data_IF_854618951726
#
_entry.id   IF_854618951726
#
_cell.length_a   1.000
_cell.length_b   1.000
_cell.length_c   1.000
_cell.angle_alpha   90.00
_cell.angle_beta   90.00
_cell.angle_gamma   90.00
#
_symmetry.space_group_name_H-M   'P 1'
#
loop_
_entity.id
_entity.type
_entity.pdbx_description
1 polymer ?
#
# COMPACT_ATOMS: atom_id res chain seq x y z
N UNK A 1 37.46 -21.97 -15.71
CA UNK A 1 37.71 -20.89 -14.13
C UNK A 1 37.29 -19.62 -14.88
N UNK A 2 36.71 -19.33 -16.08
CA UNK A 2 36.47 -17.88 -16.65
C UNK A 2 35.09 -17.94 -16.73
N UNK A 3 34.37 -19.20 -16.88
CA UNK A 3 32.67 -19.46 -16.92
C UNK A 3 31.74 -19.50 -16.12
N UNK A 4 32.87 -19.55 -14.76
CA UNK A 4 31.86 -19.74 -13.36
C UNK A 4 31.87 -18.21 -12.67
N UNK A 5 32.18 -17.38 -12.96
CA UNK A 5 32.50 -15.76 -12.66
C UNK A 5 31.02 -15.12 -13.37
N UNK A 6 30.79 -15.86 -14.43
CA UNK A 6 29.82 -14.77 -15.26
C UNK A 6 28.30 -15.36 -14.78
N UNK A 7 28.12 -16.98 -14.34
CA UNK A 7 27.30 -17.17 -13.45
C UNK A 7 26.31 -16.98 -12.44
N UNK A 8 27.52 -16.50 -11.64
CA UNK A 8 27.13 -15.92 -10.05
C UNK A 8 26.84 -14.26 -10.20
N UNK A 9 27.03 -13.55 -11.57
CA UNK A 9 27.05 -12.04 -11.94
C UNK A 9 25.35 -12.11 -12.14
N UNK A 10 24.66 -13.00 -12.54
CA UNK A 10 23.39 -13.19 -13.41
C UNK A 10 22.57 -13.15 -11.72
N UNK A 11 22.72 -13.99 -10.93
CA UNK A 11 22.20 -13.68 -9.58
C UNK A 11 21.68 -12.63 -9.02
N UNK A 12 22.67 -11.16 -9.62
CA UNK A 12 21.67 -9.62 -9.43
C UNK A 12 20.56 -9.55 -10.38
N UNK A 13 19.72 -10.18 -9.18
CA UNK A 13 18.10 -9.72 -8.95
C UNK A 13 18.07 -8.62 -9.47
N UNK A 14 17.92 -8.03 -10.91
CA UNK A 14 17.64 -6.39 -11.39
C UNK A 14 16.30 -5.97 -10.60
N UNK A 15 16.44 -5.47 -9.45
CA UNK A 15 14.93 -4.72 -9.41
C UNK A 15 14.05 -4.14 -10.26
N UNK A 16 13.32 -4.64 -9.93
CA UNK A 16 11.80 -4.27 -11.14
C UNK A 16 10.78 -3.37 -10.50
N UNK A 17 11.09 -2.08 -11.32
CA UNK A 17 10.27 -1.17 -10.58
C UNK A 17 9.47 -0.94 -11.94
N UNK A 18 7.65 -1.79 -11.21
CA UNK A 18 6.53 -1.55 -11.59
C UNK A 18 5.82 -0.34 -11.05
N UNK A 19 5.27 0.53 -12.43
CA UNK A 19 3.80 0.96 -11.92
C UNK A 19 2.67 0.05 -11.31
N UNK A 20 2.19 0.14 -10.18
CA UNK A 20 0.95 -0.52 -9.46
C UNK A 20 -0.58 0.03 -10.38
N UNK A 21 -0.78 -0.19 -10.95
CA UNK A 21 -2.04 0.08 -11.74
C UNK A 21 -2.80 -1.51 -11.68
N UNK A 22 -3.64 -1.78 -10.30
CA UNK A 22 -4.80 -2.53 -10.56
C UNK A 22 -6.02 -1.93 -10.76
N UNK A 23 -7.09 -2.50 -11.66
CA UNK A 23 -8.02 -1.44 -12.19
C UNK A 23 -8.56 -0.96 -11.15
N UNK A 24 -8.62 -0.16 -9.57
CA UNK A 24 -8.91 0.08 -8.37
C UNK A 24 -8.32 1.70 -8.85
N UNK A 25 -9.09 2.60 -8.66
CA UNK A 25 -8.07 4.31 -8.44
C UNK A 25 -7.33 4.09 -7.00
N UNK A 26 -6.16 4.47 -6.90
CA UNK A 26 -5.07 4.70 -5.45
C UNK A 26 -5.68 6.08 -4.82
N UNK A 27 -5.26 6.13 -3.83
CA UNK A 27 -5.66 7.08 -3.02
C UNK A 27 -5.07 8.37 -3.50
N UNK A 28 -5.59 9.44 -3.50
CA UNK A 28 -5.41 10.63 -3.94
C UNK A 28 -3.96 11.15 -2.81
N UNK A 29 -2.90 11.63 -3.65
CA UNK A 29 -1.80 12.24 -3.35
C UNK A 29 -1.88 12.65 -1.77
N UNK A 30 -0.74 11.86 -1.08
CA UNK A 30 -1.17 12.53 1.03
C UNK A 30 0.78 12.11 1.13
N UNK A 31 0.35 13.01 2.14
CA UNK A 31 1.68 13.11 2.87
C UNK A 31 1.18 12.64 4.12
N UNK A 32 1.81 12.27 5.67
CA UNK A 32 1.79 12.75 7.32
C UNK A 32 0.80 11.23 7.24
N UNK A 33 0.46 10.39 6.09
CA UNK A 33 -0.44 9.59 6.40
C UNK A 33 -0.10 8.29 7.80
N UNK A 34 -0.83 7.58 8.56
CA UNK A 34 -0.80 6.58 9.32
C UNK A 34 -0.80 5.47 8.10
N UNK A 35 0.33 4.61 8.39
CA UNK A 35 -0.15 3.15 7.60
C UNK A 35 0.41 1.82 8.64
N UNK A 36 -0.26 0.77 8.34
CA UNK A 36 0.19 -0.48 9.12
C UNK A 36 -0.04 -1.45 8.10
N UNK A 37 0.02 -2.90 8.32
CA UNK A 37 0.58 -4.12 7.62
C UNK A 37 -0.28 -5.37 8.72
N UNK A 38 -1.13 -5.20 7.63
CA UNK A 38 -2.36 -6.53 8.33
C UNK A 38 -1.82 -7.96 7.78
N UNK A 39 -1.21 -8.36 8.40
CA UNK A 39 -0.93 -9.73 8.18
C UNK A 39 -2.09 -11.20 8.22
N UNK A 40 -2.74 -10.85 8.40
CA UNK A 40 -3.95 -11.78 8.39
C UNK A 40 -4.95 -11.41 6.74
N UNK A 41 -5.22 -10.18 6.29
CA UNK A 41 -5.61 -9.83 4.75
C UNK A 41 -4.35 -9.56 4.15
N UNK A 42 -3.11 -9.74 4.44
CA UNK A 42 -1.56 -9.56 3.40
C UNK A 42 -2.11 -8.33 2.90
N UNK A 43 -2.44 -6.91 3.56
CA UNK A 43 -2.51 -6.01 2.84
C UNK A 43 -2.41 -4.76 3.60
N UNK A 44 -1.64 -3.49 2.97
CA UNK A 44 -1.01 -2.38 3.86
C UNK A 44 -2.45 -1.37 4.31
N UNK A 45 -2.83 -0.98 5.29
CA UNK A 45 -3.63 0.34 5.51
C UNK A 45 -3.19 1.53 6.07
N UNK A 46 -3.72 2.53 5.44
CA UNK A 46 -3.55 3.46 5.05
C UNK A 46 -4.58 4.55 5.83
N UNK A 47 -4.30 5.51 6.71
CA UNK A 47 -5.52 5.96 7.04
C UNK A 47 -4.85 7.71 7.46
N UNK A 48 -5.87 8.43 6.86
CA UNK A 48 -5.39 9.93 6.68
C UNK A 48 -4.42 10.68 6.05
N UNK A 49 -3.72 11.48 6.73
CA UNK A 49 -2.60 12.36 5.94
C UNK A 49 -3.44 13.62 5.49
N UNK A 50 -2.57 14.51 5.12
CA UNK A 50 -2.56 15.63 3.96
C UNK A 50 -2.71 15.59 2.98
N UNK A 51 -2.48 16.64 1.87
CA UNK A 51 -2.42 16.83 0.26
C UNK A 51 -2.60 18.77 1.10
N UNK A 52 -0.97 19.56 1.20
CA UNK A 52 -0.82 20.44 1.56
C UNK A 52 -1.55 21.02 3.26
N UNK A 53 -1.37 22.14 3.71
CA UNK A 53 -2.09 22.92 4.48
C UNK A 53 -3.37 23.00 4.61
N UNK A 54 -4.11 22.61 3.57
CA UNK A 54 -5.98 22.39 3.55
C UNK A 54 -6.61 21.87 2.89
N UNK A 55 -5.76 20.57 3.22
CA UNK A 55 -6.84 19.76 2.32
C UNK A 55 -6.09 18.55 3.90
N UNK A 56 -6.89 17.77 4.21
CA UNK A 56 -6.93 17.07 5.65
C UNK A 56 -7.90 15.79 4.94
N UNK A 57 -7.68 14.58 5.44
CA UNK A 57 -7.75 13.24 5.24
C UNK A 57 -8.34 12.63 6.14
N UNK A 58 -9.65 11.88 5.86
CA UNK A 58 -10.37 11.04 7.35
C UNK A 58 -10.40 10.23 6.72
N UNK A 59 -9.97 9.49 5.45
CA UNK A 59 -10.43 8.07 4.71
C UNK A 59 -9.66 6.97 5.24
N UNK A 60 -9.79 5.79 5.18
CA UNK A 60 -9.20 4.39 5.03
C UNK A 60 -9.07 3.61 3.65
N UNK A 61 -7.43 3.78 3.17
CA UNK A 61 -7.43 3.14 2.33
C UNK A 61 -6.70 1.57 2.75
N UNK A 62 -7.31 0.22 1.43
CA UNK A 62 -6.30 -0.75 1.76
C UNK A 62 -5.67 -1.38 0.42
N UNK A 63 -4.36 -1.66 0.25
CA UNK A 63 -3.43 -2.51 -0.68
C UNK A 63 -3.34 -3.43 -0.45
N UNK A 64 -4.39 -4.43 -1.58
CA UNK A 64 -4.01 -5.89 -0.97
C UNK A 64 -2.41 -6.08 -1.70
N UNK A 65 -1.88 -6.78 -0.96
CA UNK A 65 -0.53 -7.30 -1.68
C UNK A 65 -0.74 -8.35 -2.58
N UNK A 66 -1.91 -9.09 -2.71
CA UNK A 66 -2.17 -10.30 -2.99
C UNK A 66 -2.18 -9.88 -4.45
N UNK A 67 -3.19 -8.66 -5.47
CA UNK A 67 -3.80 -8.91 -5.82
C UNK A 67 -3.49 -7.15 -6.42
N UNK A 68 -2.37 -6.82 -5.79
CA UNK A 68 -1.93 -5.42 -6.23
C UNK A 68 -3.00 -4.19 -6.28
N UNK A 69 -4.44 -4.69 -5.63
CA UNK A 69 -5.37 -3.75 -5.53
C UNK A 69 -5.49 -3.20 -4.67
N UNK A 70 -5.95 -1.29 -4.91
CA UNK A 70 -6.81 -0.21 -4.11
C UNK A 70 -8.04 -0.50 -3.85
N UNK A 71 -8.53 -0.41 -2.59
CA UNK A 71 -9.95 -0.56 -2.06
C UNK A 71 -10.04 0.61 -0.85
N UNK A 72 -11.43 1.61 -1.06
CA UNK A 72 -11.31 2.59 -0.01
C UNK A 72 -12.22 2.03 0.45
N UNK A 73 -11.93 2.30 2.14
CA UNK A 73 -12.43 1.48 2.64
C UNK A 73 -13.41 2.65 3.58
N UNK A 74 -14.69 2.88 2.90
CA UNK A 74 -15.50 3.91 3.45
C UNK A 74 -15.68 3.56 4.36
N UNK A 75 -16.29 4.19 6.03
CA UNK A 75 -16.54 4.52 6.73
C UNK A 75 -18.29 4.02 6.09
N UNK A 76 -18.34 2.88 6.38
CA UNK A 76 -20.09 2.47 6.44
C UNK A 76 -20.75 2.75 7.63
N UNK A 77 -20.19 2.52 9.08
CA UNK A 77 -20.34 2.66 10.46
C UNK A 77 -19.98 3.89 10.75
N UNK A 78 -20.86 4.66 11.51
CA UNK A 78 -21.36 5.31 12.72
C UNK A 78 -21.36 4.42 14.11
N UNK A 79 -20.72 3.28 13.80
CA UNK A 79 -20.81 2.54 14.82
C UNK A 79 -19.60 2.47 15.49
N UNK A 80 -19.64 3.52 16.86
CA UNK A 80 -18.51 3.14 17.72
C UNK A 80 -18.45 1.51 18.43
N UNK A 81 -17.13 1.27 18.23
CA UNK A 81 -17.27 -0.13 19.09
C UNK A 81 -17.94 0.01 20.94
N UNK A 82 -19.12 -0.76 20.64
CA UNK A 82 -19.44 -0.19 22.36
C UNK A 82 -18.36 -0.98 23.48
N UNK A 83 -18.39 0.04 24.23
CA UNK A 83 -17.50 -0.30 25.39
C UNK A 83 -18.12 -1.37 26.75
N UNK A 84 -17.54 -2.58 26.08
CA UNK A 84 -18.08 -3.26 27.24
C UNK A 84 -16.63 -3.16 28.32
#
# INVERSE_FOLDING_TARGET
>A
MFLLFCLSVFLCDSFEVSRIPPTSTPPPKRQFSAMDYDKSSNSLLIFGGNQGASSTFNDVWKFSLNDSLWTNLVSTTNTIPSNN
#
